data_IF_084564828253
#
_entry.id   IF_084564828253
#
_cell.length_a   1.000
_cell.length_b   1.000
_cell.length_c   1.000
_cell.angle_alpha   90.00
_cell.angle_beta   90.00
_cell.angle_gamma   90.00
#
_symmetry.space_group_name_H-M   'P 1'
#
loop_
_entity.id
_entity.type
_entity.pdbx_description
1 polymer ?
#
# COMPACT_ATOMS: atom_id res chain seq x y z
N UNK A 1 -29.22 25.56 3.91
CA UNK A 1 -29.11 24.16 3.62
C UNK A 1 -28.42 23.10 3.25
N UNK A 2 -27.26 24.11 1.94
CA UNK A 2 -26.51 23.68 1.22
C UNK A 2 -25.20 23.09 2.08
N UNK A 3 -24.62 24.26 2.78
CA UNK A 3 -23.49 23.96 3.86
C UNK A 3 -23.07 22.04 4.79
N UNK A 4 -23.98 21.98 4.64
CA UNK A 4 -23.87 20.88 5.40
C UNK A 4 -23.24 19.59 4.68
N UNK A 5 -24.09 19.80 3.66
CA UNK A 5 -23.68 18.53 2.74
C UNK A 5 -21.69 18.62 2.37
N UNK A 6 -20.73 19.96 2.66
CA UNK A 6 -19.88 20.13 2.69
C UNK A 6 -18.99 19.66 3.36
N UNK A 7 -18.58 18.48 3.52
CA UNK A 7 -17.33 18.07 4.79
C UNK A 7 -16.75 18.42 5.41
N UNK A 8 -16.88 18.76 6.95
CA UNK A 8 -15.61 19.82 7.75
C UNK A 8 -14.22 19.54 7.28
N UNK A 9 -13.96 18.84 6.33
CA UNK A 9 -12.27 18.83 6.25
C UNK A 9 -12.23 19.83 4.80
N UNK A 10 -13.24 19.09 4.00
CA UNK A 10 -13.08 19.86 2.92
C UNK A 10 -13.56 21.66 3.03
N UNK A 11 -14.25 21.83 4.17
CA UNK A 11 -15.41 22.96 4.88
C UNK A 11 -13.77 23.80 5.16
N UNK A 12 -12.86 23.36 5.92
CA UNK A 12 -11.60 24.28 6.59
C UNK A 12 -10.62 24.32 4.73
N UNK A 13 -10.72 23.56 3.99
CA UNK A 13 -9.70 23.69 3.21
C UNK A 13 -10.36 24.95 2.38
N UNK A 14 -11.50 24.88 2.09
CA UNK A 14 -12.77 26.11 1.42
C UNK A 14 -12.38 27.33 2.22
N UNK A 15 -12.43 27.34 3.33
CA UNK A 15 -11.99 28.63 4.07
C UNK A 15 -11.30 29.47 4.67
N UNK A 16 -9.97 28.32 3.98
CA UNK A 16 -8.45 29.08 4.00
C UNK A 16 -7.87 29.54 2.52
N UNK A 17 -8.72 28.88 1.42
CA UNK A 17 -7.75 28.99 0.10
C UNK A 17 -8.38 30.18 -0.49
N UNK A 18 -8.13 31.23 -1.67
CA UNK A 18 -8.72 32.19 -2.28
C UNK A 18 -10.23 31.32 -3.02
N UNK A 19 -10.68 32.10 -2.96
CA UNK A 19 -12.20 32.19 -3.85
C UNK A 19 -12.07 31.41 -5.34
N UNK A 20 -10.75 31.64 -5.89
CA UNK A 20 -10.79 30.99 -7.36
C UNK A 20 -9.86 29.56 -7.57
N UNK A 21 -8.87 29.73 -6.26
CA UNK A 21 -8.14 28.58 -6.01
C UNK A 21 -9.23 27.11 -6.35
N UNK A 22 -8.66 26.46 -7.64
CA UNK A 22 -8.70 24.97 -7.81
C UNK A 22 -8.60 24.18 -6.27
N UNK A 23 -9.76 23.39 -6.47
CA UNK A 23 -9.69 22.24 -5.02
C UNK A 23 -10.59 21.43 -5.39
N UNK A 24 -9.75 20.34 -5.94
CA UNK A 24 -10.09 18.85 -6.14
C UNK A 24 -11.07 18.09 -4.92
N UNK A 25 -12.00 17.59 -5.94
CA UNK A 25 -13.44 16.75 -4.75
C UNK A 25 -13.96 15.90 -5.04
N UNK A 26 -14.57 14.85 -4.03
CA UNK A 26 -15.09 13.99 -4.60
C UNK A 26 -16.91 14.34 -4.23
N UNK A 27 -17.75 14.64 -5.31
CA UNK A 27 -19.20 14.76 -5.53
C UNK A 27 -20.02 13.54 -5.36
N UNK A 28 -20.61 13.42 -4.01
CA UNK A 28 -21.80 12.19 -4.36
C UNK A 28 -22.88 12.64 -4.47
N UNK A 29 -24.00 11.80 -5.21
CA UNK A 29 -25.26 11.84 -5.32
C UNK A 29 -26.32 11.12 -4.74
N UNK A 30 -27.77 12.04 -4.25
CA UNK A 30 -28.57 11.22 -3.51
C UNK A 30 -29.37 10.17 -4.45
N UNK A 31 -29.13 9.88 -5.55
CA UNK A 31 -29.37 8.73 -6.77
C UNK A 31 -28.49 8.98 -7.63
N UNK A 32 -28.24 7.27 -8.15
CA UNK A 32 -27.43 7.40 -9.28
C UNK A 32 -28.03 8.50 -10.42
N UNK A 33 -27.27 9.28 -10.41
CA UNK A 33 -27.86 10.33 -12.33
C UNK A 33 -27.06 9.32 -13.03
N UNK A 34 -28.32 9.15 -14.02
CA UNK A 34 -27.90 7.93 -15.13
C UNK A 34 -26.21 8.88 -15.44
N UNK A 35 -25.78 7.54 -15.69
CA UNK A 35 -24.14 7.34 -15.38
C UNK A 35 -23.74 8.37 -16.43
N UNK A 36 -23.40 9.94 -15.89
CA UNK A 36 -22.79 11.29 -16.70
C UNK A 36 -21.28 10.15 -17.19
N UNK A 37 -21.14 10.15 -18.38
CA UNK A 37 -20.10 10.35 -19.14
C UNK A 37 -19.32 11.28 -18.97
N UNK A 38 -17.91 10.89 -18.89
CA UNK A 38 -16.52 11.88 -18.68
C UNK A 38 -16.08 13.18 -19.15
N UNK A 39 -17.00 13.58 -19.84
CA UNK A 39 -17.42 14.76 -20.52
C UNK A 39 -18.58 15.62 -20.39
N UNK A 40 -19.54 15.64 -19.33
CA UNK A 40 -20.47 16.47 -19.02
C UNK A 40 -19.67 17.31 -17.62
N UNK A 41 -20.21 18.33 -17.25
CA UNK A 41 -20.10 18.78 -16.31
C UNK A 41 -21.44 18.85 -15.01
N UNK A 42 -21.29 19.20 -13.83
CA UNK A 42 -22.00 19.57 -12.74
C UNK A 42 -22.04 20.67 -12.40
N UNK A 43 -23.01 21.06 -12.75
CA UNK A 43 -23.09 22.75 -12.22
C UNK A 43 -21.30 23.60 -12.13
N UNK A 44 -20.92 23.23 -13.69
CA UNK A 44 -20.36 24.16 -14.53
C UNK A 44 -18.65 23.73 -13.39
N UNK A 45 -18.81 22.62 -13.21
CA UNK A 45 -17.27 22.02 -12.84
C UNK A 45 -16.77 20.72 -13.47
N UNK A 46 -15.63 21.06 -13.98
CA UNK A 46 -15.01 19.43 -14.98
C UNK A 46 -15.11 18.31 -14.03
N UNK A 47 -15.57 16.61 -14.70
CA UNK A 47 -15.35 15.89 -13.89
C UNK A 47 -14.65 15.08 -14.54
N UNK A 48 -14.24 13.86 -14.07
CA UNK A 48 -13.52 12.74 -14.57
C UNK A 48 -14.72 11.82 -14.25
N UNK A 49 -14.22 10.44 -14.70
CA UNK A 49 -15.00 9.16 -14.89
C UNK A 49 -15.59 9.03 -13.57
N UNK A 50 -17.07 8.50 -13.34
CA UNK A 50 -17.84 7.71 -12.45
C UNK A 50 -17.61 7.20 -12.09
N UNK A 51 -17.49 6.51 -10.71
CA UNK A 51 -17.60 5.31 -10.23
C UNK A 51 -18.03 4.43 -10.18
N UNK A 52 -18.21 3.46 -10.20
CA UNK A 52 -18.92 2.10 -10.73
C UNK A 52 -19.54 1.43 -9.14
N UNK A 53 -18.72 1.73 -8.11
CA UNK A 53 -19.34 1.27 -6.85
C UNK A 53 -20.06 2.09 -6.17
N UNK A 54 -20.00 3.44 -6.48
CA UNK A 54 -20.41 4.70 -5.73
C UNK A 54 -20.97 5.73 -6.32
N UNK A 55 -22.22 6.16 -6.29
CA UNK A 55 -23.19 7.39 -7.11
C UNK A 55 -22.64 8.47 -6.98
N UNK A 56 -20.93 8.65 -7.13
CA UNK A 56 -20.12 9.70 -7.07
C UNK A 56 -19.38 9.71 -8.00
N UNK A 57 -18.54 11.42 -8.20
CA UNK A 57 -17.65 11.45 -8.77
C UNK A 57 -16.27 12.14 -9.02
N UNK A 58 -15.28 11.99 -9.46
CA UNK A 58 -13.99 13.13 -8.93
C UNK A 58 -14.52 14.44 -10.07
N UNK A 59 -14.13 15.60 -9.33
CA UNK A 59 -14.51 16.58 -9.70
C UNK A 59 -13.37 17.72 -9.14
N UNK A 60 -12.98 18.88 -10.21
CA UNK A 60 -12.38 19.99 -9.47
C UNK A 60 -12.99 21.10 -9.81
N UNK A 61 -12.26 22.24 -8.88
CA UNK A 61 -13.13 23.40 -9.15
C UNK A 61 -12.62 24.78 -8.02
N UNK A 62 -13.40 25.78 -8.51
CA UNK A 62 -13.19 26.90 -7.42
C UNK A 62 -13.92 26.59 -6.05
N UNK A 63 -13.10 27.07 -4.80
CA UNK A 63 -13.66 26.96 -3.72
C UNK A 63 -14.94 27.91 -3.86
N UNK A 64 -15.20 28.99 -4.56
CA UNK A 64 -16.52 29.71 -4.99
C UNK A 64 -17.73 28.72 -5.42
N UNK A 65 -17.02 28.07 -6.69
CA UNK A 65 -18.13 27.41 -7.24
C UNK A 65 -18.48 25.97 -6.40
N UNK A 66 -17.85 24.71 -5.60
CA UNK A 66 -17.95 24.26 -4.68
C UNK A 66 -19.17 24.77 -3.67
N UNK A 67 -18.58 26.15 -3.18
CA UNK A 67 -20.22 26.34 -2.12
C UNK A 67 -21.09 26.69 -2.95
N UNK A 68 -21.07 26.77 -3.81
CA UNK A 68 -22.86 27.09 -4.98
C UNK A 68 -22.95 25.51 -4.98
N UNK A 69 -22.19 24.80 -5.51
CA UNK A 69 -22.37 23.24 -5.90
C UNK A 69 -23.67 22.33 -4.55
N UNK A 70 -22.78 23.09 -3.08
CA UNK A 70 -23.67 22.26 -2.19
C UNK A 70 -25.21 23.10 -2.21
N UNK A 71 -25.85 23.87 -2.63
CA UNK A 71 -27.02 23.77 -3.22
C UNK A 71 -27.76 23.18 -3.73
N UNK A 72 -27.47 22.44 -4.50
CA UNK A 72 -27.79 21.52 -5.83
C UNK A 72 -28.44 20.43 -5.06
N UNK A 73 -30.19 20.11 -5.15
CA UNK A 73 -30.97 19.38 -4.22
C UNK A 73 -30.24 17.94 -5.17
N UNK A 74 -29.68 17.90 -5.93
CA UNK A 74 -29.15 16.34 -6.25
C UNK A 74 -28.14 15.95 -5.77
N UNK A 75 -27.33 16.75 -5.14
CA UNK A 75 -25.69 16.47 -4.23
C UNK A 75 -25.97 16.01 -3.25
N UNK A 76 -25.56 14.89 -2.42
CA UNK A 76 -25.77 14.60 -1.49
C UNK A 76 -24.77 14.83 -0.46
N UNK A 77 -23.21 14.87 -0.55
CA UNK A 77 -21.72 15.07 -0.14
C UNK A 77 -21.00 15.89 -0.80
N UNK A 78 -20.22 16.64 -0.16
CA UNK A 78 -18.91 17.09 -0.99
C UNK A 78 -17.74 16.64 -0.20
N UNK A 79 -17.13 15.99 -0.54
CA UNK A 79 -15.83 15.67 0.28
C UNK A 79 -13.97 16.44 -0.60
N UNK A 80 -12.99 16.36 0.20
CA UNK A 80 -12.01 17.33 -0.18
C UNK A 80 -11.05 15.61 -0.73
N UNK A 81 -10.85 15.38 -1.77
CA UNK A 81 -9.77 14.67 -2.71
C UNK A 81 -8.56 15.03 -2.20
N UNK A 82 -8.38 14.48 -0.84
CA UNK A 82 -6.92 14.34 -0.15
C UNK A 82 -6.26 13.62 -1.07
N UNK A 83 -5.11 14.42 -1.11
CA UNK A 83 -3.57 13.55 -1.78
C UNK A 83 -3.60 12.43 -0.62
N UNK A 84 -3.10 11.47 -0.98
CA UNK A 84 -2.45 10.09 -0.11
C UNK A 84 -1.04 9.83 -0.43
N UNK A 85 -0.45 9.83 0.44
CA UNK A 85 0.82 9.62 0.18
C UNK A 85 1.12 8.02 1.14
N UNK A 86 2.53 7.08 0.25
CA UNK A 86 2.77 5.95 1.06
C UNK A 86 3.40 5.78 2.13
N UNK A 87 2.81 5.66 3.94
CA UNK A 87 3.47 6.16 4.89
C UNK A 87 4.29 4.46 5.46
N UNK A 88 4.80 4.59 5.10
CA UNK A 88 5.86 3.64 5.67
C UNK A 88 6.77 3.20 7.33
N UNK A 89 6.57 4.35 7.31
CA UNK A 89 7.42 4.54 8.75
C UNK A 89 6.37 5.16 9.85
N UNK A 90 5.27 4.50 9.67
CA UNK A 90 4.06 5.05 11.01
C UNK A 90 3.84 3.46 11.92
N UNK A 91 4.23 2.43 11.08
CA UNK A 91 3.44 0.85 11.68
C UNK A 91 4.71 0.73 12.75
N UNK A 92 5.94 0.66 12.63
CA UNK A 92 7.17 0.68 13.43
C UNK A 92 6.76 1.25 15.36
N UNK A 93 6.97 2.79 14.80
CA UNK A 93 6.10 3.40 16.00
C UNK A 93 5.20 2.67 16.64
N UNK A 94 3.63 2.07 16.04
CA UNK A 94 2.61 2.17 16.46
C UNK A 94 2.94 0.57 17.16
N UNK A 95 3.43 0.08 16.40
CA UNK A 95 3.28 -1.04 17.52
C UNK A 95 4.46 -0.90 18.51
N UNK A 96 5.28 -0.02 18.81
CA UNK A 96 6.13 -0.03 19.77
C UNK A 96 7.68 -0.25 19.80
N UNK A 97 8.04 -1.08 18.32
CA UNK A 97 9.28 -1.69 18.00
C UNK A 97 10.51 -1.13 18.62
N UNK A 98 10.32 0.50 18.52
CA UNK A 98 11.48 0.85 18.91
C UNK A 98 11.27 0.81 20.16
N UNK A 99 10.49 0.39 21.56
CA UNK A 99 10.77 0.22 22.73
C UNK A 99 11.57 -1.01 23.39
N UNK A 100 11.31 -2.04 22.45
CA UNK A 100 12.32 -3.33 22.59
C UNK A 100 14.04 -3.47 21.68
N UNK A 101 13.67 -2.32 21.08
CA UNK A 101 15.27 -2.12 20.41
C UNK A 101 16.43 -1.96 21.65
N UNK A 102 16.18 -1.29 22.88
CA UNK A 102 16.78 -0.83 23.57
C UNK A 102 17.56 -2.35 23.97
N UNK A 103 16.35 -3.44 24.31
CA UNK A 103 17.41 -4.66 24.71
C UNK A 103 17.58 -5.89 23.44
N UNK A 104 17.20 -6.90 23.26
CA UNK A 104 17.61 -8.43 22.32
C UNK A 104 16.58 -7.90 21.24
N UNK A 105 15.58 -7.19 21.18
CA UNK A 105 14.75 -6.88 20.20
C UNK A 105 14.78 -6.46 19.02
N UNK A 106 16.14 -6.26 18.66
CA UNK A 106 16.39 -5.82 17.20
C UNK A 106 16.79 -7.45 16.13
N UNK A 107 16.17 -8.16 17.09
CA UNK A 107 16.46 -9.40 16.22
C UNK A 107 17.30 -10.31 15.43
N UNK A 108 18.26 -9.57 16.05
CA UNK A 108 19.74 -10.60 16.11
C UNK A 108 19.74 -11.93 16.07
N UNK A 109 20.66 -12.49 15.41
CA UNK A 109 20.66 -14.28 15.03
C UNK A 109 19.22 -14.92 14.99
N UNK A 110 18.11 -14.19 14.28
CA UNK A 110 17.26 -14.58 14.33
C UNK A 110 16.95 -14.46 12.42
N UNK A 111 16.81 -15.80 12.12
CA UNK A 111 16.47 -15.89 10.49
C UNK A 111 15.05 -15.67 10.28
N UNK A 112 14.77 -15.21 9.16
CA UNK A 112 13.50 -14.78 8.76
C UNK A 112 13.42 -15.19 6.89
N UNK A 113 13.11 -16.13 6.81
CA UNK A 113 12.20 -16.60 5.26
C UNK A 113 11.33 -15.52 4.92
N UNK A 114 11.83 -14.87 3.32
CA UNK A 114 10.62 -13.87 2.54
C UNK A 114 10.44 -14.88 1.57
N UNK A 115 9.42 -15.60 1.40
CA UNK A 115 8.73 -16.13 -0.08
C UNK A 115 7.90 -14.86 -0.56
N UNK A 116 8.71 -14.25 -1.91
CA UNK A 116 7.99 -13.28 -2.39
C UNK A 116 8.46 -12.80 -3.27
N UNK A 117 8.07 -12.17 -4.17
CA UNK A 117 9.19 -11.33 -5.75
C UNK A 117 10.39 -11.99 -5.78
N UNK A 118 11.25 -11.81 -4.66
CA UNK A 118 12.58 -11.47 -4.44
C UNK A 118 12.89 -10.38 -3.89
N UNK A 119 13.96 -9.71 -3.73
CA UNK A 119 14.79 -8.80 -3.25
C UNK A 119 15.63 -8.46 -4.03
N UNK A 120 15.56 -6.87 -3.88
CA UNK A 120 17.20 -5.96 -4.33
C UNK A 120 18.31 -6.33 -3.73
N UNK A 121 19.36 -7.19 -3.69
CA UNK A 121 20.41 -7.70 -3.32
C UNK A 121 21.30 -6.56 -2.88
N UNK A 122 21.28 -5.85 -3.23
CA UNK A 122 22.27 -4.35 -3.85
C UNK A 122 21.57 -3.27 -2.67
N UNK A 123 20.28 -3.58 -2.25
CA UNK A 123 20.01 -2.51 -1.88
C UNK A 123 20.63 -2.08 -0.24
N UNK A 124 21.02 -0.51 -0.18
CA UNK A 124 21.76 -0.45 1.05
C UNK A 124 20.80 -0.37 2.76
N UNK A 125 19.85 -1.11 2.27
CA UNK A 125 18.50 -1.03 3.75
C UNK A 125 18.94 -2.58 4.08
N UNK A 126 18.93 -3.49 2.96
CA UNK A 126 18.67 -4.94 3.15
C UNK A 126 19.85 -6.05 3.40
N UNK A 127 20.64 -5.45 1.80
CA UNK A 127 22.16 -6.25 1.57
C UNK A 127 22.72 -6.76 2.32
N UNK A 128 22.74 -6.13 4.02
CA UNK A 128 23.84 -6.63 5.00
C UNK A 128 22.90 -7.77 6.27
N UNK A 129 21.80 -7.50 5.75
CA UNK A 129 20.74 -8.56 6.43
C UNK A 129 20.81 -9.86 5.05
N UNK A 130 20.81 -9.81 4.08
CA UNK A 130 20.84 -11.10 3.34
C UNK A 130 21.77 -12.02 3.71
N UNK A 131 21.20 -13.44 3.85
CA UNK A 131 22.07 -14.34 3.98
C UNK A 131 22.59 -15.57 3.12
N UNK A 132 20.91 -15.56 2.36
CA UNK A 132 20.83 -16.36 1.08
C UNK A 132 19.27 -16.40 0.79
N UNK A 133 19.88 -16.48 -0.62
CA UNK A 133 18.59 -16.36 -1.53
C UNK A 133 18.59 -17.43 -2.83
N UNK A 134 17.34 -17.72 -3.09
CA UNK A 134 16.61 -18.96 -4.23
C UNK A 134 15.78 -18.23 -5.30
N UNK A 135 15.86 -18.99 -6.10
CA UNK A 135 14.71 -18.85 -7.37
C UNK A 135 13.88 -20.22 -7.46
N UNK A 136 12.32 -20.31 -7.61
CA UNK A 136 11.49 -21.31 -7.45
C UNK A 136 10.48 -20.88 -8.54
N UNK A 137 10.84 -19.31 -9.46
CA UNK A 137 10.20 -18.87 -10.66
C UNK A 137 10.82 -19.71 -11.97
N UNK A 138 12.10 -20.30 -11.65
CA UNK A 138 12.45 -20.35 -13.62
C UNK A 138 13.51 -19.33 -13.61
N UNK A 139 13.25 -18.04 -13.45
CA UNK A 139 14.00 -16.69 -13.86
C UNK A 139 15.44 -16.58 -14.09
N UNK A 140 15.93 -17.23 -12.94
CA UNK A 140 17.52 -18.21 -12.50
C UNK A 140 18.20 -17.34 -11.53
N UNK A 141 17.34 -16.55 -10.79
CA UNK A 141 17.65 -15.52 -10.03
C UNK A 141 16.82 -15.03 -8.94
N UNK A 142 17.11 -14.78 -7.63
CA UNK A 142 16.52 -14.09 -6.68
C UNK A 142 16.09 -12.37 -6.77
N UNK A 143 16.44 -11.52 -7.93
CA UNK A 143 16.85 -10.59 -7.81
C UNK A 143 14.52 -10.10 -7.74
N UNK A 144 14.60 -8.96 -7.11
CA UNK A 144 13.39 -8.35 -7.71
C UNK A 144 13.29 -7.66 -8.71
N UNK A 145 12.02 -7.96 -9.56
CA UNK A 145 11.97 -7.39 -10.87
C UNK A 145 10.37 -6.57 -10.66
N UNK A 146 9.53 -6.74 -9.42
CA UNK A 146 8.59 -6.18 -8.81
C UNK A 146 8.95 -4.99 -7.82
N UNK A 147 9.57 -5.10 -6.95
CA UNK A 147 9.48 -4.36 -6.14
C UNK A 147 8.98 -5.04 -4.77
N UNK A 148 7.97 -5.84 -4.78
CA UNK A 148 7.09 -6.25 -3.31
C UNK A 148 7.71 -6.99 -2.56
N UNK A 149 8.38 -7.79 -2.94
CA UNK A 149 9.23 -8.58 -1.93
C UNK A 149 10.63 -7.68 -0.95
N UNK A 150 11.31 -6.63 -1.67
CA UNK A 150 12.12 -6.02 -1.34
C UNK A 150 11.37 -4.51 -0.37
N UNK A 151 10.49 -4.62 -0.61
CA UNK A 151 9.34 -3.91 0.63
C UNK A 151 9.24 -4.61 1.69
N UNK A 152 8.36 -5.93 1.50
CA UNK A 152 8.62 -6.90 2.87
C UNK A 152 9.84 -6.54 3.73
N UNK A 153 10.75 -6.94 2.98
CA UNK A 153 11.82 -7.49 3.28
C UNK A 153 12.46 -6.23 4.15
N UNK A 154 12.11 -5.01 3.55
CA UNK A 154 12.79 -3.25 3.73
C UNK A 154 12.06 -3.60 5.40
N UNK A 155 10.37 -3.85 5.49
CA UNK A 155 9.41 -3.40 6.33
C UNK A 155 10.30 -4.57 7.91
N UNK A 156 10.65 -6.16 7.39
CA UNK A 156 11.47 -6.58 8.35
C UNK A 156 12.09 -6.40 9.02
N UNK A 157 13.53 -5.96 8.09
CA UNK A 157 14.53 -5.41 8.55
C UNK A 157 15.84 -4.98 8.01
N UNK A 158 15.30 -4.31 7.05
CA UNK A 158 15.88 -2.70 7.19
C UNK A 158 16.52 -1.80 7.85
N UNK A 159 17.56 -1.59 7.48
CA UNK A 159 18.54 -1.27 8.46
C UNK A 159 18.03 0.85 8.39
N UNK A 160 17.34 1.49 7.40
CA UNK A 160 16.89 2.74 7.52
C UNK A 160 17.93 3.34 6.78
N UNK A 161 19.68 2.76 5.89
CA UNK A 161 20.87 3.73 6.30
C UNK A 161 20.65 4.54 4.82
N UNK A 162 19.35 4.26 3.53
CA UNK A 162 19.06 4.99 2.69
C UNK A 162 18.39 6.29 2.82
N UNK A 163 17.19 6.13 4.23
CA UNK A 163 16.60 7.00 4.86
C UNK A 163 16.94 7.70 6.43
N UNK A 164 18.52 7.63 6.78
CA UNK A 164 18.66 8.01 7.91
C UNK A 164 17.92 7.72 9.19
N UNK A 165 17.53 6.38 8.77
CA UNK A 165 16.95 5.98 10.07
C UNK A 165 15.17 6.15 9.85
N UNK A 166 15.03 6.84 9.08
CA UNK A 166 13.48 6.64 9.17
C UNK A 166 12.53 6.01 8.76
N UNK A 167 12.96 4.77 7.52
CA UNK A 167 12.18 3.49 7.36
C UNK A 167 13.12 2.41 7.54
N UNK A 168 13.28 2.42 9.31
CA UNK A 168 13.88 0.92 9.76
C UNK A 168 12.95 0.15 10.07
N UNK A 169 13.01 -1.00 9.34
CA UNK A 169 12.23 -2.17 9.71
C UNK A 169 12.20 -2.81 11.36
N UNK A 170 11.12 -3.60 11.58
CA UNK A 170 10.78 -4.04 12.86
C UNK A 170 11.82 -4.77 14.10
N UNK A 171 12.86 -5.24 12.74
CA UNK A 171 13.77 -6.42 13.47
C UNK A 171 15.24 -6.16 12.33
N UNK A 172 15.58 -4.98 12.21
CA UNK A 172 16.64 -4.37 11.50
C UNK A 172 17.88 -5.18 11.75
N UNK A 173 18.13 -6.16 13.03
CA UNK A 173 19.37 -6.92 13.04
C UNK A 173 18.77 -8.13 12.68
N UNK A 174 17.72 -8.45 12.11
CA UNK A 174 17.42 -10.22 11.86
C UNK A 174 18.16 -10.46 10.49
N UNK A 175 18.90 -11.43 9.94
CA UNK A 175 19.15 -12.26 8.95
C UNK A 175 17.97 -12.38 8.29
N UNK A 176 18.36 -12.47 6.60
CA UNK A 176 17.04 -12.57 5.52
C UNK A 176 17.54 -13.76 4.58
N UNK A 177 16.54 -14.66 4.47
CA UNK A 177 16.93 -16.03 3.32
C UNK A 177 15.17 -15.44 2.54
N UNK A 178 15.70 -15.06 1.40
CA UNK A 178 14.66 -14.54 0.11
C UNK A 178 14.53 -15.55 -1.01
N UNK A 179 13.39 -16.34 -0.60
CA UNK A 179 12.82 -16.89 -1.98
C UNK A 179 12.32 -16.44 -2.77
N UNK A 180 12.55 -16.54 -3.89
CA UNK A 180 11.84 -15.58 -4.88
C UNK A 180 10.67 -16.71 -5.52
N UNK A 181 9.52 -16.72 -4.93
CA UNK A 181 8.17 -17.75 -5.75
C UNK A 181 7.27 -17.16 -6.50
N UNK A 182 7.26 -15.79 -6.46
CA UNK A 182 6.59 -15.07 -7.39
C UNK A 182 7.61 -14.51 -8.44
N UNK A 183 6.97 -14.11 -9.82
CA UNK A 183 7.61 -13.79 -10.66
C UNK A 183 7.43 -12.51 -10.68
N UNK A 184 8.06 -11.34 -11.97
CA UNK A 184 8.23 -9.86 -11.94
C UNK A 184 7.03 -9.16 -12.15
N UNK A 185 5.68 -10.28 -12.52
CA UNK A 185 4.25 -9.00 -12.06
C UNK A 185 3.82 -9.85 -11.14
N UNK A 186 4.52 -10.39 -10.13
CA UNK A 186 4.21 -10.88 -9.05
C UNK A 186 2.76 -11.70 -8.57
N UNK A 187 3.01 -12.94 -10.10
CA UNK A 187 2.04 -13.78 -9.90
C UNK A 187 2.93 -15.34 -9.74
N UNK A 188 2.88 -16.31 -9.13
CA UNK A 188 3.31 -17.84 -8.82
C UNK A 188 2.31 -18.68 -8.61
N UNK A 189 3.01 -19.85 -8.61
CA UNK A 189 2.03 -21.07 -8.46
C UNK A 189 2.83 -21.75 -7.13
N UNK A 190 1.41 -22.20 -6.74
CA UNK A 190 1.21 -22.95 -5.27
C UNK A 190 2.52 -24.10 -5.54
N UNK A 191 2.76 -24.71 -6.32
CA UNK A 191 4.18 -25.56 -6.40
C UNK A 191 5.59 -24.86 -6.12
N UNK A 192 6.02 -23.70 -6.95
CA UNK A 192 6.77 -22.22 -6.50
C UNK A 192 6.75 -21.90 -5.08
N UNK A 193 5.90 -22.01 -4.34
CA UNK A 193 5.36 -21.66 -3.02
C UNK A 193 6.17 -22.74 -2.19
N UNK A 194 5.53 -23.81 -2.70
CA UNK A 194 5.92 -25.16 -1.82
C UNK A 194 7.23 -25.58 -1.98
N UNK A 195 8.10 -25.68 -2.97
CA UNK A 195 9.41 -25.69 -3.39
C UNK A 195 10.41 -24.40 -2.16
N UNK A 196 9.64 -23.20 -2.26
CA UNK A 196 10.23 -22.13 -1.56
C UNK A 196 10.49 -22.73 -0.12
N UNK A 197 9.40 -23.14 0.19
CA UNK A 197 9.05 -23.25 1.85
C UNK A 197 10.05 -24.45 2.35
N UNK A 198 10.09 -25.28 1.08
CA UNK A 198 10.81 -26.61 1.44
C UNK A 198 12.29 -26.33 1.99
N UNK A 199 12.79 -25.25 0.54
CA UNK A 199 14.02 -24.43 0.67
C UNK A 199 14.27 -23.80 1.97
N UNK A 200 13.59 -23.18 2.29
CA UNK A 200 13.29 -21.42 3.60
C UNK A 200 13.41 -22.66 5.22
N UNK A 201 12.99 -24.00 4.72
CA UNK A 201 13.29 -25.00 6.14
C UNK A 201 14.55 -25.95 6.42
N UNK A 202 14.86 -26.05 5.09
CA UNK A 202 16.67 -26.11 4.82
C UNK A 202 17.25 -25.46 5.23
N UNK A 203 17.13 -24.42 4.83
CA UNK A 203 18.09 -23.02 5.67
C UNK A 203 18.23 -22.56 7.15
N UNK A 204 17.17 -23.50 7.61
CA UNK A 204 16.84 -23.44 8.92
C UNK A 204 16.74 -21.93 9.75
N UNK A 205 15.53 -21.35 9.00
CA UNK A 205 14.64 -19.92 9.66
C UNK A 205 13.94 -20.61 10.33
N UNK A 206 13.84 -19.25 11.19
CA UNK A 206 13.32 -19.02 12.15
C UNK A 206 11.84 -18.83 12.09
N UNK A 207 11.64 -17.77 10.93
CA UNK A 207 10.14 -17.32 11.06
C UNK A 207 10.41 -17.28 9.53
N UNK A 208 8.83 -17.33 8.91
CA UNK A 208 8.75 -17.69 7.60
C UNK A 208 7.81 -16.68 7.19
N UNK A 209 7.77 -15.65 5.78
CA UNK A 209 6.91 -14.68 5.71
C UNK A 209 6.08 -14.89 4.35
N UNK A 210 4.85 -15.07 4.72
CA UNK A 210 4.45 -15.71 2.73
C UNK A 210 3.73 -14.07 2.74
N UNK A 211 4.04 -12.94 2.34
CA UNK A 211 3.04 -11.98 1.73
C UNK A 211 2.04 -11.97 0.62
N UNK A 212 1.67 -13.00 0.32
CA UNK A 212 0.84 -13.58 -0.74
C UNK A 212 -0.55 -14.85 -0.38
N UNK A 213 -1.28 -14.72 -1.37
CA UNK A 213 -2.61 -15.34 -1.23
C UNK A 213 -2.85 -15.83 -2.70
N UNK A 214 -4.31 -16.78 -2.83
CA UNK A 214 -5.00 -16.55 -4.14
C UNK A 214 -6.26 -16.29 -3.75
N UNK A 215 -7.28 -15.82 -4.57
CA UNK A 215 -9.03 -15.26 -4.59
C UNK A 215 -9.74 -16.56 -4.70
N UNK A 216 -9.05 -17.80 -4.83
CA UNK A 216 -9.76 -19.32 -4.60
C UNK A 216 -10.46 -18.97 -2.37
N UNK A 217 -11.76 -19.57 -2.93
CA UNK A 217 -12.12 -20.41 -1.34
C UNK A 217 -11.57 -21.07 -1.23
N UNK A 218 -10.58 -21.28 0.64
CA UNK A 218 -10.03 -22.05 1.04
C UNK A 218 -11.14 -22.61 2.30
N UNK A 219 -11.11 -23.80 2.47
CA UNK A 219 -11.48 -24.91 3.53
C UNK A 219 -10.00 -25.19 4.09
N UNK A 220 -9.08 -25.43 3.83
CA UNK A 220 -7.76 -25.62 4.90
C UNK A 220 -7.61 -26.91 3.91
N UNK A 221 -8.06 -27.54 2.62
CA UNK A 221 -7.54 -28.81 2.61
C UNK A 221 -6.99 -28.43 0.93
N UNK A 222 -6.68 -27.42 1.13
CA UNK A 222 -5.54 -27.28 -0.31
C UNK A 222 -4.17 -27.27 0.05
N UNK A 223 -3.32 -27.09 -0.95
CA UNK A 223 -2.00 -27.58 -0.85
C UNK A 223 -0.65 -26.70 -0.26
N UNK A 224 -1.26 -25.28 -0.01
CA UNK A 224 -1.11 -24.69 0.95
C UNK A 224 -1.48 -24.55 2.68
N UNK A 225 -2.25 -25.23 2.88
CA UNK A 225 -3.28 -25.01 4.29
C UNK A 225 -2.32 -26.04 4.91
#
# INVERSE_FOLDING_TARGET
>A
MGEQKIHPDLRRVLDTVDPTAQVPVIVRFRREPGIPTSQQQIANLPMAAAYQILPAVPAEGTAANIRTLADDPQIERIWYDLPVHTMLDVSVPLIQAPRVWAGSGQGAGIKVGVLDTGCDLNHADVKDRVRSSADFTGKGNAQDGNGHGTHVAGIIAGSGAASAGRYRGVAPAADLYIAKVLDDRGGGRMSGVISGLEWAVDQGVDIINMSLGSDGACDGTDALS
#
